data_IF_307682746731
#
_entry.id   IF_307682746731
#
_cell.length_a   1.000
_cell.length_b   1.000
_cell.length_c   1.000
_cell.angle_alpha   90.00
_cell.angle_beta   90.00
_cell.angle_gamma   90.00
#
_symmetry.space_group_name_H-M   'P 1'
#
loop_
_entity.id
_entity.type
_entity.pdbx_description
1 polymer ?
#
# COMPACT_ATOMS: atom_id res chain seq x y z
N UNK A 1 -14.19 -6.71 -3.09
CA UNK A 1 -12.78 -7.44 -2.45
C UNK A 1 -12.92 -8.63 -2.04
N UNK A 2 -12.11 -9.14 -1.73
CA UNK A 2 -11.86 -10.70 -1.36
C UNK A 2 -11.66 -10.39 -0.08
N UNK A 3 -12.80 -10.96 0.89
CA UNK A 3 -12.49 -10.21 2.17
C UNK A 3 -11.23 -11.25 3.23
N UNK A 4 -10.51 -11.77 2.29
CA UNK A 4 -9.14 -12.16 3.13
C UNK A 4 -7.99 -11.63 2.39
N UNK A 5 -8.20 -10.31 1.64
CA UNK A 5 -6.98 -9.20 1.20
C UNK A 5 -7.61 -8.00 1.69
N UNK A 6 -8.07 -7.79 2.90
CA UNK A 6 -8.42 -6.57 3.35
C UNK A 6 -7.56 -5.26 3.28
N UNK A 7 -6.35 -6.23 3.17
CA UNK A 7 -5.27 -5.10 3.94
C UNK A 7 -3.82 -5.32 2.68
N UNK A 8 -3.33 -4.44 2.12
CA UNK A 8 -1.59 -4.56 1.45
C UNK A 8 -0.53 -3.57 2.18
N UNK A 9 0.35 -4.36 1.93
CA UNK A 9 1.68 -3.62 2.77
C UNK A 9 2.09 -2.95 0.87
N UNK A 10 2.24 -1.95 1.29
CA UNK A 10 2.85 -0.99 -0.05
C UNK A 10 4.35 -0.48 0.30
N UNK A 11 5.54 -1.36 -0.74
CA UNK A 11 6.81 -0.64 -0.19
C UNK A 11 7.21 -0.01 -1.64
N UNK A 12 7.59 1.37 -1.72
CA UNK A 12 8.58 1.92 -2.70
C UNK A 12 9.69 1.75 -2.88
N UNK A 13 10.15 1.05 -3.69
CA UNK A 13 11.52 0.85 -4.07
C UNK A 13 11.91 2.03 -5.13
N UNK A 14 13.51 2.24 -5.06
CA UNK A 14 14.39 2.64 -5.40
C UNK A 14 14.85 1.81 -6.56
N UNK A 15 15.19 2.44 -7.69
CA UNK A 15 15.87 1.41 -8.84
C UNK A 15 17.09 0.44 -8.48
N UNK A 16 17.95 0.80 -7.42
CA UNK A 16 18.87 0.16 -6.86
C UNK A 16 18.17 -1.46 -5.45
N UNK A 17 16.52 -1.25 -5.52
CA UNK A 17 15.47 -2.43 -4.42
C UNK A 17 15.64 -1.34 -3.09
N UNK A 18 16.40 -0.94 -3.04
CA UNK A 18 16.51 0.12 -1.28
C UNK A 18 15.05 1.08 -1.17
N UNK A 19 14.92 0.27 -0.14
CA UNK A 19 13.30 0.93 0.66
C UNK A 19 13.29 2.37 0.85
N UNK A 20 12.45 3.48 -0.13
CA UNK A 20 12.52 4.60 0.37
C UNK A 20 11.12 5.22 0.91
N UNK A 21 10.09 4.10 1.45
CA UNK A 21 8.85 4.50 1.99
C UNK A 21 7.98 3.57 2.17
N UNK A 22 7.02 2.98 2.88
CA UNK A 22 5.86 2.39 2.83
C UNK A 22 4.55 2.50 4.08
N UNK A 23 3.39 1.74 3.48
CA UNK A 23 2.50 1.57 4.36
C UNK A 23 1.65 0.81 4.35
N UNK A 24 0.79 0.03 5.45
CA UNK A 24 -0.05 -0.42 5.25
C UNK A 24 -1.91 0.24 5.37
N UNK A 25 -1.94 -0.50 3.92
CA UNK A 25 -3.62 0.00 3.89
C UNK A 25 -4.81 -0.72 3.22
N UNK A 26 -5.57 -0.16 3.66
CA UNK A 26 -6.76 -0.87 2.96
C UNK A 26 -6.94 -1.09 1.69
N UNK A 27 -7.60 -2.39 1.29
CA UNK A 27 -7.54 -2.59 -0.42
C UNK A 27 -8.75 -1.88 -0.97
N UNK A 28 -9.44 -1.40 -0.29
CA UNK A 28 -10.88 -0.90 -0.88
C UNK A 28 -10.74 0.86 -1.01
N UNK A 29 -11.81 1.15 -1.36
CA UNK A 29 -11.48 2.83 -1.60
C UNK A 29 -10.88 4.12 -0.55
N UNK A 30 -11.05 3.86 0.74
CA UNK A 30 -10.68 4.15 1.75
C UNK A 30 -9.19 4.25 1.79
N UNK A 31 -8.84 3.14 1.02
CA UNK A 31 -7.61 2.34 1.33
C UNK A 31 -6.40 3.46 -0.04
N UNK A 32 -7.28 3.10 -0.92
CA UNK A 32 -6.68 4.03 -1.78
C UNK A 32 -6.67 5.57 -1.68
N UNK A 33 -7.64 6.31 -1.33
CA UNK A 33 -7.89 7.86 -0.55
C UNK A 33 -6.66 7.93 0.11
N UNK A 34 -6.20 6.54 1.13
CA UNK A 34 -5.31 7.06 2.56
C UNK A 34 -3.79 7.23 1.83
N UNK A 35 -3.50 6.31 0.39
CA UNK A 35 -2.04 6.54 0.14
C UNK A 35 -2.29 7.55 -0.87
N UNK A 36 -3.00 8.41 -1.09
CA UNK A 36 -2.86 9.20 -2.00
C UNK A 36 -2.49 10.74 -1.25
N UNK A 37 -2.39 11.00 0.11
CA UNK A 37 -2.17 11.98 1.51
C UNK A 37 -0.70 11.82 1.33
#
# INVERSE_FOLDING_TARGET
MDPHKRSATIEVMSADEAIQGGGRFATDTDGYTAMLR
#
